data_IF_302948708054
#
_entry.id   IF_302948708054
#
_cell.length_a   1.000
_cell.length_b   1.000
_cell.length_c   1.000
_cell.angle_alpha   90.00
_cell.angle_beta   90.00
_cell.angle_gamma   90.00
#
_symmetry.space_group_name_H-M   'P 1'
#
loop_
_entity.id
_entity.type
_entity.pdbx_description
1 polymer ?
#
# COMPACT_ATOMS: atom_id res chain seq x y z
N UNK A 1 -24.25 -0.17 20.34
CA UNK A 1 -23.05 0.29 20.09
C UNK A 1 -22.70 -0.81 18.59
N UNK A 2 -22.76 -0.05 17.56
CA UNK A 2 -22.43 -1.30 16.58
C UNK A 2 -20.95 -1.49 16.79
N UNK A 3 -20.47 -2.39 16.81
CA UNK A 3 -18.72 -2.83 16.20
C UNK A 3 -18.40 -2.28 15.16
N UNK A 4 -18.29 -1.47 14.59
CA UNK A 4 -17.53 -1.11 13.84
C UNK A 4 -15.82 -2.08 13.42
N UNK A 5 -16.29 -2.92 12.63
CA UNK A 5 -15.17 -3.89 12.85
C UNK A 5 -14.15 -3.71 11.39
N UNK A 6 -12.83 -3.09 11.62
CA UNK A 6 -11.79 -2.61 10.46
C UNK A 6 -11.16 -1.48 10.99
N UNK A 7 -11.42 -0.65 11.71
CA UNK A 7 -10.75 0.50 12.35
C UNK A 7 -10.05 -0.01 13.58
N UNK A 8 -8.42 -0.37 13.53
CA UNK A 8 -7.26 0.27 14.45
C UNK A 8 -6.49 1.27 14.05
N UNK A 9 -6.48 2.04 15.05
CA UNK A 9 -5.78 3.25 15.58
C UNK A 9 -4.79 2.82 15.87
N UNK A 10 -3.47 2.64 15.71
CA UNK A 10 -2.00 2.56 16.59
C UNK A 10 -1.54 3.70 17.52
N UNK A 11 -2.10 4.08 18.42
CA UNK A 11 -1.92 5.13 18.85
C UNK A 11 -0.79 5.63 19.65
N UNK A 12 0.30 6.67 18.81
CA UNK A 12 1.46 7.13 19.75
C UNK A 12 0.81 8.49 20.11
N UNK A 13 1.45 9.43 21.36
CA UNK A 13 0.55 10.03 21.61
C UNK A 13 1.17 11.54 20.76
N UNK A 14 1.87 11.51 19.78
CA UNK A 14 2.09 12.43 19.08
C UNK A 14 1.53 12.07 17.52
N UNK A 15 1.09 11.23 17.15
CA UNK A 15 0.70 10.53 15.79
C UNK A 15 -0.24 9.69 15.71
N UNK A 16 -1.18 10.02 14.71
CA UNK A 16 -2.43 8.70 14.64
C UNK A 16 -2.31 7.48 13.16
N UNK A 17 -2.00 6.44 13.29
CA UNK A 17 -2.04 6.17 11.89
C UNK A 17 -3.65 5.44 11.30
N UNK A 18 -4.03 6.17 10.62
CA UNK A 18 -5.33 5.50 9.88
C UNK A 18 -5.18 4.27 8.87
N UNK A 19 -5.63 3.49 9.53
CA UNK A 19 -5.52 2.34 8.79
C UNK A 19 -6.92 1.88 7.68
N UNK A 20 -7.17 1.95 6.43
CA UNK A 20 -8.15 1.75 6.06
C UNK A 20 -7.81 0.11 5.37
N UNK A 21 -8.94 -0.50 6.04
CA UNK A 21 -8.70 -2.09 5.61
C UNK A 21 -10.35 -2.27 5.52
N UNK A 22 -10.53 -1.82 3.83
CA UNK A 22 -11.66 -3.05 3.07
C UNK A 22 -11.47 -4.39 3.59
N UNK A 23 -12.73 -4.89 3.76
CA UNK A 23 -12.80 -6.18 4.02
C UNK A 23 -14.08 -6.66 3.07
N UNK A 24 -13.71 -7.01 2.00
CA UNK A 24 -14.78 -8.02 0.89
C UNK A 24 -14.98 -9.37 1.46
N UNK A 25 -16.27 -9.15 2.65
CA UNK A 25 -16.53 -11.03 3.03
C UNK A 25 -17.09 -12.03 2.27
N UNK A 26 -15.92 -12.93 1.93
CA UNK A 26 -16.65 -13.69 1.21
C UNK A 26 -16.48 -14.44 -0.14
N UNK A 27 -16.77 -15.50 -0.93
CA UNK A 27 -16.60 -15.72 -2.11
C UNK A 27 -17.65 -14.76 -3.27
N UNK A 28 -18.37 -14.31 -2.67
CA UNK A 28 -19.58 -13.04 -3.17
C UNK A 28 -18.55 -12.66 -3.33
N UNK A 29 -18.01 -11.57 -2.65
CA UNK A 29 -17.75 -10.31 -2.80
C UNK A 29 -16.36 -10.11 -3.85
N UNK A 30 -15.23 -11.56 -3.86
CA UNK A 30 -14.68 -11.81 -4.81
C UNK A 30 -15.36 -12.01 -6.32
N UNK A 31 -16.17 -12.16 -6.53
CA UNK A 31 -16.83 -12.64 -7.87
C UNK A 31 -17.42 -11.21 -8.28
N UNK A 32 -18.24 -10.33 -7.74
CA UNK A 32 -18.52 -9.26 -8.08
C UNK A 32 -17.35 -8.28 -8.28
N UNK A 33 -16.11 -8.30 -7.49
CA UNK A 33 -15.12 -7.86 -8.29
C UNK A 33 -14.73 -8.15 -9.25
N UNK A 34 -14.76 -9.68 -9.95
CA UNK A 34 -14.13 -10.61 -10.90
C UNK A 34 -15.12 -9.92 -11.86
N UNK A 35 -16.46 -10.05 -11.77
CA UNK A 35 -17.47 -9.49 -12.89
C UNK A 35 -17.14 -7.64 -13.12
N UNK A 36 -17.08 -6.83 -12.11
CA UNK A 36 -16.96 -5.55 -12.79
C UNK A 36 -15.24 -5.81 -13.37
N UNK A 37 -14.58 -6.49 -13.01
CA UNK A 37 -13.28 -6.53 -13.75
C UNK A 37 -13.73 -6.81 -15.34
N UNK A 38 -14.08 -7.98 -15.42
CA UNK A 38 -14.17 -8.63 -16.71
C UNK A 38 -15.29 -7.69 -17.80
N UNK A 39 -16.19 -6.77 -17.07
CA UNK A 39 -16.86 -5.79 -17.54
C UNK A 39 -16.21 -4.53 -18.12
N UNK A 40 -15.49 -4.01 -17.63
CA UNK A 40 -15.10 -2.45 -17.14
C UNK A 40 -13.61 -2.53 -17.83
N UNK A 41 -12.74 -3.80 -17.27
CA UNK A 41 -11.24 -3.63 -17.34
C UNK A 41 -10.77 -2.95 -16.37
N UNK A 42 -11.30 -2.62 -15.08
CA UNK A 42 -10.63 -1.97 -13.75
C UNK A 42 -11.31 -2.56 -12.77
N UNK A 43 -10.72 -3.07 -11.81
CA UNK A 43 -10.57 -3.49 -10.43
C UNK A 43 -11.50 -2.19 -9.49
N UNK A 44 -10.93 -0.68 -9.76
CA UNK A 44 -11.64 0.29 -8.90
C UNK A 44 -12.82 0.65 -9.50
N UNK A 45 -13.51 0.33 -10.19
CA UNK A 45 -14.73 0.49 -10.30
C UNK A 45 -15.74 -0.27 -9.35
N UNK A 46 -15.14 -1.41 -9.10
CA UNK A 46 -15.96 -2.42 -8.38
C UNK A 46 -15.96 -1.62 -6.64
N UNK A 47 -15.39 -0.49 -6.59
CA UNK A 47 -14.69 0.29 -4.79
C UNK A 47 -15.59 1.25 -5.35
N UNK A 48 -16.05 2.10 -5.93
CA UNK A 48 -17.00 2.90 -6.09
C UNK A 48 -18.26 2.85 -5.73
N UNK A 49 -19.35 3.68 -5.22
CA UNK A 49 -20.35 3.82 -4.67
C UNK A 49 -19.98 3.35 -2.79
N UNK A 50 -20.75 2.24 -2.52
CA UNK A 50 -20.87 2.07 -1.06
C UNK A 50 -19.50 1.32 -0.39
N UNK A 51 -18.06 0.93 -0.89
CA UNK A 51 -17.13 0.81 -0.68
C UNK A 51 -16.54 2.68 -0.07
N UNK A 52 -16.74 3.60 -0.83
CA UNK A 52 -16.31 4.69 -0.85
C UNK A 52 -17.47 5.66 0.24
N UNK A 53 -18.38 5.34 0.10
CA UNK A 53 -18.66 6.07 0.91
C UNK A 53 -18.88 5.69 2.99
N UNK A 54 -19.13 4.56 2.67
CA UNK A 54 -18.48 3.89 3.66
C UNK A 54 -17.08 3.88 4.77
N UNK A 55 -16.12 4.46 3.75
CA UNK A 55 -14.61 4.38 4.07
C UNK A 55 -14.92 6.35 3.94
N UNK A 56 -15.56 6.89 3.57
CA UNK A 56 -15.45 8.73 3.77
C UNK A 56 -16.11 9.08 4.74
N UNK A 57 -17.54 8.12 5.12
CA UNK A 57 -18.25 8.64 6.57
C UNK A 57 -17.23 8.61 7.85
N UNK A 58 -16.18 7.19 7.88
CA UNK A 58 -15.50 6.75 8.76
C UNK A 58 -14.60 7.26 8.84
N UNK A 59 -14.10 8.30 8.07
CA UNK A 59 -12.86 9.25 7.58
C UNK A 59 -13.11 10.75 8.69
N UNK A 60 -14.46 10.89 8.21
CA UNK A 60 -15.13 12.25 8.61
C UNK A 60 -15.65 11.91 10.01
N UNK A 61 -15.64 11.10 10.26
CA UNK A 61 -16.17 10.47 11.93
C UNK A 61 -15.04 10.71 13.01
N UNK A 62 -13.84 10.08 11.99
CA UNK A 62 -12.38 10.24 12.67
C UNK A 62 -11.43 11.46 12.88
N UNK A 63 -12.15 12.12 11.97
CA UNK A 63 -11.25 13.62 11.79
C UNK A 63 -12.35 14.49 12.89
N UNK A 64 -13.67 14.48 12.86
CA UNK A 64 -14.52 14.93 13.78
C UNK A 64 -14.23 14.59 15.40
N UNK A 65 -14.01 13.65 15.77
CA UNK A 65 -13.97 13.14 16.67
C UNK A 65 -12.37 12.47 17.63
N UNK A 66 -11.82 11.81 16.82
CA UNK A 66 -10.24 11.47 17.27
C UNK A 66 -9.04 12.27 16.71
N UNK A 67 -9.13 12.81 15.64
CA UNK A 67 -7.86 13.60 15.58
C UNK A 67 -7.20 14.37 16.18
N UNK A 68 -8.07 15.48 16.15
CA UNK A 68 -8.02 16.65 17.13
C UNK A 68 -7.28 17.87 16.22
N UNK A 69 -7.44 17.73 14.80
CA UNK A 69 -6.53 18.59 13.93
C UNK A 69 -5.20 18.41 13.61
N UNK A 70 -5.07 16.98 14.40
CA UNK A 70 -3.07 16.52 14.30
C UNK A 70 -2.88 16.40 12.97
N UNK A 71 -1.47 16.39 12.56
CA UNK A 71 -0.91 15.37 11.31
C UNK A 71 -1.53 14.07 11.53
N UNK A 72 -1.35 13.50 10.12
CA UNK A 72 -1.74 12.07 9.56
C UNK A 72 -1.15 11.35 8.92
N UNK A 73 -1.20 10.20 8.73
CA UNK A 73 -0.48 9.06 7.79
C UNK A 73 -1.97 8.38 7.47
N UNK A 74 -1.81 7.71 6.09
CA UNK A 74 -2.76 7.17 5.48
C UNK A 74 -1.96 5.58 5.48
N UNK A 75 -2.73 4.80 5.75
CA UNK A 75 -1.46 3.27 5.43
C UNK A 75 -2.67 1.82 4.75
N UNK A 76 -2.74 1.49 3.57
CA UNK A 76 -3.68 0.76 2.95
C UNK A 76 -3.30 -0.22 2.07
N UNK A 77 -3.71 -1.49 2.25
CA UNK A 77 -3.34 -2.53 1.35
C UNK A 77 -3.87 -3.17 0.23
N UNK A 78 -3.54 -3.63 -0.68
CA UNK A 78 -4.49 -4.40 -1.98
C UNK A 78 -5.46 -3.39 -2.10
N UNK A 79 -6.79 -4.06 -1.89
CA UNK A 79 -8.00 -3.29 -2.42
C UNK A 79 -8.32 -1.93 -1.55
N UNK A 80 -7.47 -1.80 0.13
CA UNK A 80 -7.74 -1.00 0.57
C UNK A 80 -7.06 0.37 -0.05
N UNK A 81 -5.88 0.15 -0.94
CA UNK A 81 -4.83 0.95 -1.35
C UNK A 81 -6.10 1.36 -3.23
N UNK A 82 -6.36 0.36 -3.35
CA UNK A 82 -7.60 0.72 -4.48
C UNK A 82 -8.43 1.88 -4.08
N UNK A 83 -9.22 1.61 -3.11
CA UNK A 83 -10.41 3.02 -2.07
C UNK A 83 -9.54 3.83 -1.74
N UNK A 84 -8.66 3.75 -1.53
CA UNK A 84 -7.45 5.20 -0.93
C UNK A 84 -7.39 6.12 -2.18
N UNK A 85 -6.62 5.51 -2.98
CA UNK A 85 -6.84 6.27 -4.45
C UNK A 85 -8.40 6.94 -4.59
N UNK A 86 -9.51 6.33 -4.64
CA UNK A 86 -10.45 6.93 -4.82
C UNK A 86 -10.49 8.35 -3.91
N UNK A 87 -10.50 7.98 -2.78
CA UNK A 87 -10.68 9.03 -1.68
C UNK A 87 -9.91 10.12 -1.93
N UNK A 88 -8.59 9.79 -1.96
CA UNK A 88 -7.39 10.82 -2.29
C UNK A 88 -7.59 11.61 -3.29
N UNK A 89 -8.10 10.86 -4.73
CA UNK A 89 -8.45 12.07 -5.49
C UNK A 89 -9.84 12.77 -5.78
N UNK A 90 -10.64 12.10 -4.85
CA UNK A 90 -11.75 12.88 -4.87
C UNK A 90 -12.25 13.38 -3.00
N UNK A 91 -12.65 12.83 -2.55
CA UNK A 91 -12.89 13.75 -0.75
C UNK A 91 -11.39 14.75 -0.27
N UNK A 92 -10.03 14.09 -0.90
CA UNK A 92 -9.58 14.77 -0.38
C UNK A 92 -9.30 16.10 -1.47
N UNK A 93 -9.35 15.64 -2.84
CA UNK A 93 -9.75 17.33 -3.73
C UNK A 93 -10.87 18.16 -3.10
N UNK A 94 -11.86 17.70 -2.11
CA UNK A 94 -13.16 18.89 -1.80
C UNK A 94 -12.70 19.12 0.06
N UNK A 95 -11.48 18.10 0.20
CA UNK A 95 -11.18 18.84 1.63
C UNK A 95 -9.23 19.20 1.94
N UNK A 96 -9.07 20.08 0.78
CA UNK A 96 -7.44 20.75 0.79
C UNK A 96 -6.94 20.66 2.08
N UNK A 97 -7.34 20.97 3.25
CA UNK A 97 -6.81 21.24 4.39
C UNK A 97 -6.18 19.88 5.24
N UNK A 98 -7.36 18.81 4.23
CA UNK A 98 -6.43 17.32 4.91
C UNK A 98 -5.57 17.20 4.36
N UNK A 99 -5.14 17.54 2.79
CA UNK A 99 -3.80 17.69 2.09
C UNK A 99 -2.14 18.08 3.18
N UNK A 100 -2.47 19.51 3.28
CA UNK A 100 -1.78 20.12 4.32
C UNK A 100 -1.78 19.48 5.67
N UNK A 101 -2.32 18.54 6.00
CA UNK A 101 -2.02 17.65 7.83
C UNK A 101 -1.38 16.26 7.26
N UNK A 102 -1.75 15.87 6.21
CA UNK A 102 -0.97 14.53 5.46
C UNK A 102 0.11 14.43 5.42
N UNK A 103 1.00 13.35 6.28
CA UNK A 103 2.44 13.85 6.19
C UNK A 103 3.05 12.52 4.99
N UNK A 104 2.08 11.39 4.72
CA UNK A 104 2.00 10.62 3.95
C UNK A 104 0.86 9.51 3.77
N UNK A 105 0.76 9.06 2.46
CA UNK A 105 -0.37 7.93 2.12
C UNK A 105 0.74 6.52 1.37
N UNK A 106 0.83 5.62 2.27
CA UNK A 106 1.39 4.51 2.23
C UNK A 106 0.26 3.55 1.40
N UNK A 107 -0.19 3.14 -0.07
CA UNK A 107 -0.98 2.78 -0.85
C UNK A 107 -0.30 1.32 -1.42
N UNK A 108 -0.10 0.80 -0.81
CA UNK A 108 0.93 -0.34 -1.08
C UNK A 108 -0.15 -1.64 -1.79
N UNK A 109 0.79 -2.68 -2.54
CA UNK A 109 -0.01 -3.44 -3.06
C UNK A 109 -1.13 -2.86 -3.68
N UNK A 110 -1.33 -1.83 -4.86
CA UNK A 110 -2.13 -1.46 -5.68
C UNK A 110 -1.66 -0.43 -7.01
N UNK A 111 -1.51 -0.89 -7.85
CA UNK A 111 -0.35 0.19 -8.64
C UNK A 111 -1.13 1.61 -8.63
N UNK A 112 0.25 2.82 -8.67
CA UNK A 112 -0.53 3.77 -8.82
C UNK A 112 0.84 4.34 -10.17
N UNK A 113 -0.79 4.79 -11.09
CA UNK A 113 0.11 5.26 -12.53
C UNK A 113 0.60 7.24 -13.11
N UNK A 114 1.07 7.06 -13.81
CA UNK A 114 1.37 8.92 -14.01
C UNK A 114 0.11 9.60 -14.84
N UNK A 115 -1.03 8.96 -15.29
CA UNK A 115 -2.41 9.01 -15.45
C UNK A 115 -2.94 9.52 -14.29
N UNK A 116 -2.93 8.64 -13.32
CA UNK A 116 -3.53 8.81 -12.07
C UNK A 116 -2.96 10.28 -11.42
N UNK A 117 -2.49 10.43 -11.25
CA UNK A 117 -1.19 11.54 -11.18
C UNK A 117 -1.85 12.74 -11.75
N UNK A 118 -1.62 12.93 -13.00
CA UNK A 118 -1.47 13.69 -13.64
C UNK A 118 -3.63 14.10 -13.54
N UNK A 119 -3.97 13.59 -13.44
CA UNK A 119 -5.39 13.74 -13.38
C UNK A 119 -5.75 14.50 -11.85
N UNK A 120 -5.11 14.09 -11.14
CA UNK A 120 -4.97 14.82 -9.67
C UNK A 120 -3.75 15.75 -9.11
N UNK A 121 -3.78 16.80 -10.02
CA UNK A 121 -2.92 17.40 -9.38
C UNK A 121 -2.52 17.81 -8.17
N UNK A 122 -3.18 17.60 -7.14
CA UNK A 122 -3.00 18.00 -5.71
C UNK A 122 -2.29 16.86 -5.36
N UNK A 123 -2.50 15.89 -5.59
CA UNK A 123 -1.65 14.52 -4.94
C UNK A 123 -0.32 14.36 -6.11
N UNK A 124 0.88 13.96 -5.25
CA UNK A 124 2.37 13.59 -5.80
C UNK A 124 2.66 12.54 -5.63
N UNK A 125 3.55 12.07 -6.09
CA UNK A 125 4.55 10.32 -5.67
C UNK A 125 5.47 10.64 -4.78
N UNK A 126 6.10 10.33 -4.09
CA UNK A 126 7.18 10.24 -3.13
C UNK A 126 8.92 9.86 -4.19
N UNK A 127 9.24 10.81 -3.72
CA UNK A 127 11.03 11.03 -4.83
C UNK A 127 12.14 10.81 -4.18
N UNK A 128 11.68 10.66 -2.56
CA UNK A 128 12.73 10.61 -1.57
C UNK A 128 12.25 9.74 -0.30
N UNK A 129 13.12 9.72 0.74
CA UNK A 129 13.24 8.85 2.12
C UNK A 129 12.45 9.83 2.74
N UNK A 130 12.01 11.66 2.63
CA UNK A 130 12.05 12.41 3.65
C UNK A 130 10.73 13.40 3.18
N UNK A 131 10.12 13.28 2.16
CA UNK A 131 9.37 14.08 1.47
C UNK A 131 7.67 13.87 1.85
N UNK A 132 7.30 15.12 2.01
CA UNK A 132 5.80 14.75 2.81
C UNK A 132 4.55 15.16 2.36
N UNK A 133 3.93 15.01 2.63
CA UNK A 133 2.28 15.33 1.62
C UNK A 133 2.49 14.20 0.41
N UNK A 134 2.78 12.96 0.12
CA UNK A 134 2.86 12.41 -0.75
C UNK A 134 2.46 10.56 -0.65
N UNK A 135 2.27 10.49 -2.31
CA UNK A 135 1.40 8.94 -2.32
C UNK A 135 3.17 8.18 -2.19
N UNK A 136 3.19 6.84 -1.52
CA UNK A 136 4.10 6.17 -1.60
C UNK A 136 3.53 4.52 -2.07
N UNK A 137 3.63 4.24 -3.08
CA UNK A 137 3.35 2.76 -3.52
C UNK A 137 4.50 1.30 -4.37
N UNK A 138 4.34 0.68 -3.96
CA UNK A 138 5.17 -0.82 -4.85
C UNK A 138 4.00 -1.78 -4.85
N UNK A 139 4.16 -2.75 -5.54
CA UNK A 139 4.07 -4.28 -5.10
C UNK A 139 5.59 -4.98 -5.86
N UNK A 140 5.48 -5.94 -4.83
CA UNK A 140 6.61 -6.82 -5.04
C UNK A 140 6.30 -8.26 -5.65
N UNK A 141 7.10 -8.68 -6.27
CA UNK A 141 7.27 -10.24 -7.19
C UNK A 141 8.86 -10.74 -7.36
N UNK A 142 8.84 -11.72 -7.58
CA UNK A 142 9.84 -12.77 -7.23
C UNK A 142 9.61 -13.04 -9.63
N UNK A 143 11.09 -13.10 -9.30
CA UNK A 143 12.18 -13.36 -10.76
C UNK A 143 11.18 -14.32 -11.68
N UNK A 144 10.33 -15.01 -11.66
CA UNK A 144 9.25 -15.68 -12.30
C UNK A 144 8.06 -15.21 -12.67
N UNK A 145 7.57 -14.06 -12.16
CA UNK A 145 6.64 -13.52 -12.08
C UNK A 145 6.95 -12.34 -13.23
N UNK A 146 7.95 -11.92 -13.16
CA UNK A 146 8.90 -10.76 -14.14
C UNK A 146 9.24 -11.21 -15.44
N UNK A 147 9.86 -12.61 -15.60
CA UNK A 147 10.42 -13.19 -16.86
C UNK A 147 9.05 -13.76 -17.80
N UNK A 148 7.98 -14.22 -17.50
CA UNK A 148 6.62 -14.61 -17.98
C UNK A 148 6.57 -13.36 -17.80
N UNK A 149 6.32 -12.47 -17.90
CA UNK A 149 5.32 -11.18 -17.57
C UNK A 149 3.95 -11.86 -17.51
N UNK A 150 4.29 -12.33 -16.39
CA UNK A 150 2.56 -12.80 -15.77
C UNK A 150 1.41 -11.97 -15.33
N UNK A 151 0.34 -12.10 -15.93
CA UNK A 151 -0.66 -10.97 -15.39
C UNK A 151 -0.86 -11.24 -13.91
N UNK A 152 -1.20 -9.73 -13.07
CA UNK A 152 -1.40 -9.45 -12.15
C UNK A 152 -2.14 -8.55 -11.72
N UNK A 153 -3.29 -8.64 -11.43
CA UNK A 153 -4.69 -7.63 -11.09
C UNK A 153 -4.39 -6.08 -10.47
N UNK A 154 -3.09 -6.02 -9.51
CA UNK A 154 -2.75 -5.13 -8.79
C UNK A 154 -2.04 -4.18 -9.34
N UNK A 155 -1.01 -5.10 -10.40
CA UNK A 155 0.27 -4.24 -11.36
C UNK A 155 -0.51 -3.71 -12.12
N UNK A 156 -1.03 -2.34 -12.00
CA UNK A 156 -1.15 -1.60 -13.47
C UNK A 156 -0.71 -1.18 -14.60
N UNK A 157 -0.86 -1.17 -15.71
CA UNK A 157 -0.07 -0.65 -16.72
C UNK A 157 0.58 1.13 -16.42
N UNK A 158 2.40 0.61 -16.61
CA UNK A 158 3.02 1.85 -16.34
C UNK A 158 2.86 2.17 -14.83
N UNK A 159 2.76 1.55 -14.12
CA UNK A 159 2.78 1.99 -12.73
C UNK A 159 3.93 2.48 -12.22
N UNK A 160 4.08 3.45 -11.05
CA UNK A 160 5.15 4.08 -10.81
C UNK A 160 5.21 3.22 -8.98
N UNK A 161 6.59 2.69 -8.62
CA UNK A 161 7.41 2.23 -7.97
C UNK A 161 8.34 2.81 -6.77
N UNK A 162 8.47 3.44 -5.67
CA UNK A 162 9.12 3.37 -5.22
C UNK A 162 9.83 2.19 -4.19
N UNK A 163 11.52 2.16 -4.28
CA UNK A 163 11.89 1.12 -3.21
C UNK A 163 11.82 1.07 -2.04
N UNK A 164 11.33 0.05 -1.33
CA UNK A 164 11.13 0.12 0.06
C UNK A 164 12.60 0.55 0.49
N UNK A 165 13.42 -0.13 0.29
CA UNK A 165 14.94 0.03 0.89
C UNK A 165 15.54 1.36 0.56
N UNK A 166 16.15 1.49 -0.33
CA UNK A 166 16.99 3.09 -0.67
C UNK A 166 15.91 4.42 -0.93
N UNK A 167 14.42 4.09 -1.05
CA UNK A 167 13.80 5.29 -1.52
C UNK A 167 14.04 5.83 -2.47
N UNK A 168 14.34 5.08 -3.54
CA UNK A 168 15.33 5.58 -4.80
C UNK A 168 13.58 5.30 -6.13
N UNK A 169 14.11 6.23 -7.42
CA UNK A 169 13.03 5.62 -8.13
C UNK A 169 13.47 5.24 -9.49
N UNK A 170 14.52 4.92 -9.17
CA UNK A 170 15.56 4.39 -10.51
C UNK A 170 15.29 3.27 -9.74
N UNK A 171 16.53 2.01 -10.90
CA UNK A 171 16.61 0.62 -10.89
C UNK A 171 18.06 -0.01 -10.04
N UNK A 172 18.22 1.82 -9.31
CA UNK A 172 19.10 1.13 -8.10
C UNK A 172 19.29 0.01 -6.99
N UNK A 173 19.99 -1.01 -7.46
CA UNK A 173 19.69 -2.46 -6.33
C UNK A 173 20.00 -2.01 -4.70
N UNK A 174 19.10 -2.41 -3.91
CA UNK A 174 19.21 -2.62 -2.41
C UNK A 174 19.44 -3.95 -1.83
N UNK A 175 20.89 -4.83 -2.18
CA UNK A 175 20.32 -5.66 -1.23
C UNK A 175 19.79 -5.74 0.17
N UNK A 176 20.04 -7.37 0.44
CA UNK A 176 19.44 -7.75 1.43
C UNK A 176 20.13 -7.06 2.91
N UNK A 177 21.19 -6.29 3.00
CA UNK A 177 22.15 -6.19 4.38
C UNK A 177 21.72 -4.78 4.54
N UNK A 178 20.69 -4.22 3.26
CA UNK A 178 20.08 -2.50 3.17
C UNK A 178 18.19 -3.10 4.30
N UNK A 179 18.15 -4.13 4.37
CA UNK A 179 16.69 -4.70 4.69
C UNK A 179 16.68 -4.29 6.39
N UNK A 180 15.90 -3.91 6.95
CA UNK A 180 16.09 -3.64 9.24
C UNK A 180 15.44 -4.58 9.34
N UNK A 181 15.05 -5.23 8.55
CA UNK A 181 14.41 -6.75 9.18
C UNK A 181 12.57 -6.90 8.41
N UNK A 182 12.35 -8.20 8.78
CA UNK A 182 10.82 -8.36 7.84
C UNK A 182 10.10 -9.03 9.01
N UNK A 183 8.62 -8.66 8.91
CA UNK A 183 7.97 -9.35 10.12
C UNK A 183 7.51 -10.41 9.43
N UNK A 184 7.94 -11.51 10.23
CA UNK A 184 7.41 -12.97 9.92
C UNK A 184 6.85 -13.74 11.02
N UNK A 185 5.98 -14.98 10.72
CA UNK A 185 5.25 -15.70 11.53
C UNK A 185 6.35 -16.46 12.01
N UNK A 186 6.92 -16.63 13.21
CA UNK A 186 7.68 -17.76 13.85
C UNK A 186 6.68 -18.83 13.59
N UNK A 187 7.78 -20.05 13.21
CA UNK A 187 7.34 -21.24 12.34
C UNK A 187 7.16 -22.19 13.55
N UNK A 188 7.57 -21.89 14.77
CA UNK A 188 6.71 -23.19 16.04
C UNK A 188 5.46 -22.72 16.64
N UNK A 189 5.83 -21.08 16.83
CA UNK A 189 5.31 -20.65 17.76
C UNK A 189 3.57 -19.96 17.00
N UNK A 190 4.02 -19.23 15.95
CA UNK A 190 3.36 -18.93 14.71
C UNK A 190 2.86 -17.20 15.32
N UNK A 191 3.91 -16.74 16.24
CA UNK A 191 3.87 -15.51 16.33
C UNK A 191 4.39 -14.67 15.64
N UNK A 192 4.29 -13.45 15.91
CA UNK A 192 4.95 -12.42 14.71
C UNK A 192 6.64 -12.01 15.11
N UNK A 193 7.54 -12.05 14.62
CA UNK A 193 8.70 -11.59 15.22
C UNK A 193 9.46 -11.01 13.73
N UNK A 194 10.18 -10.76 13.83
CA UNK A 194 11.67 -9.56 13.12
C UNK A 194 12.62 -10.61 12.49
N UNK A 195 13.31 -10.97 11.53
CA UNK A 195 13.83 -12.07 10.97
C UNK A 195 14.52 -11.27 9.73
N UNK A 196 15.67 -11.48 9.30
CA UNK A 196 16.19 -11.43 7.94
C UNK A 196 15.90 -12.90 7.12
N UNK A 197 15.55 -12.58 6.43
CA UNK A 197 14.76 -12.89 5.16
C UNK A 197 15.39 -12.87 3.81
N UNK A 198 16.24 -12.30 3.93
CA UNK A 198 17.53 -12.02 2.63
C UNK A 198 16.58 -11.30 1.05
N UNK A 199 15.34 -10.61 2.32
CA UNK A 199 14.78 -9.58 1.47
C UNK A 199 15.39 -8.28 0.32
N UNK A 200 15.87 -8.57 -0.36
CA UNK A 200 16.57 -7.28 -1.54
C UNK A 200 15.49 -6.18 -1.94
N UNK A 201 15.30 -5.51 -2.79
CA UNK A 201 14.81 -4.54 -3.41
C UNK A 201 15.41 -4.46 -4.73
N UNK A 202 14.90 -4.63 -5.74
CA UNK A 202 15.42 -3.36 -7.33
C UNK A 202 13.91 -3.22 -8.21
N UNK A 203 14.02 -2.09 -8.88
CA UNK A 203 12.65 -1.63 -9.18
C UNK A 203 13.08 -2.19 -10.87
N UNK A 204 11.83 -3.00 -11.66
CA UNK A 204 11.78 -3.07 -12.56
C UNK A 204 11.04 -2.28 -13.19
N UNK A 205 11.48 -1.33 -14.14
CA UNK A 205 10.76 -0.31 -14.05
C UNK A 205 9.62 -0.21 -15.64
N UNK A 206 10.03 -0.81 -16.23
CA UNK A 206 9.18 -1.33 -17.31
C UNK A 206 7.33 -1.99 -16.55
N UNK A 207 8.34 -2.27 -15.55
CA UNK A 207 6.81 -3.43 -15.10
C UNK A 207 6.08 -2.79 -13.94
N UNK A 208 6.22 -1.48 -13.38
CA UNK A 208 6.67 -0.72 -12.25
C UNK A 208 6.24 -1.91 -11.12
N UNK A 209 6.91 -2.60 -10.55
CA UNK A 209 7.21 -3.68 -9.55
C UNK A 209 8.50 -3.42 -9.01
N UNK A 210 8.65 -4.18 -7.79
CA UNK A 210 10.05 -4.14 -6.77
C UNK A 210 10.01 -5.43 -6.93
N UNK A 211 11.53 -5.76 -7.82
CA UNK A 211 11.57 -7.49 -7.70
C UNK A 211 12.39 -7.67 -6.26
N UNK A 212 12.16 -8.94 -5.72
CA UNK A 212 12.34 -9.36 -4.51
C UNK A 212 13.18 -10.76 -4.64
N UNK A 213 14.10 -11.18 -4.04
CA UNK A 213 14.45 -12.47 -3.95
C UNK A 213 14.38 -12.82 -2.18
N UNK A 214 13.32 -12.22 -1.49
CA UNK A 214 13.26 -12.85 -0.18
C UNK A 214 12.87 -14.42 0.19
N UNK A 215 12.84 -15.18 1.53
CA UNK A 215 12.84 -16.33 1.43
C UNK A 215 11.37 -16.28 1.53
N UNK A 216 10.51 -17.34 1.05
CA UNK A 216 9.05 -17.67 1.10
C UNK A 216 8.76 -19.02 0.02
N UNK A 217 8.02 -19.45 0.16
CA UNK A 217 7.50 -20.75 -0.19
C UNK A 217 5.60 -20.54 -0.96
N UNK A 218 6.37 -20.35 -2.33
CA UNK A 218 5.58 -20.32 -3.46
C UNK A 218 4.91 -21.35 -3.53
N UNK A 219 5.30 -22.76 -3.07
CA UNK A 219 4.52 -23.80 -3.14
C UNK A 219 3.65 -23.88 -2.74
N UNK A 220 3.34 -23.39 -1.40
CA UNK A 220 2.17 -22.97 -0.45
C UNK A 220 1.23 -22.23 -0.93
N UNK A 221 1.32 -21.64 -1.88
CA UNK A 221 0.33 -20.32 -2.32
C UNK A 221 -1.01 -21.48 -3.69
N UNK A 222 -1.76 -21.24 -3.07
CA UNK A 222 -3.14 -21.62 -3.57
C UNK A 222 -3.14 -21.18 -5.25
N UNK A 223 -3.49 -22.06 -5.98
CA UNK A 223 -3.20 -22.04 -7.42
C UNK A 223 -4.45 -21.04 -8.43
N UNK A 224 -5.00 -20.36 -7.51
CA UNK A 224 -6.43 -20.06 -7.71
C UNK A 224 -5.87 -18.57 -7.17
N UNK A 225 -4.65 -18.32 -6.52
CA UNK A 225 -3.90 -16.73 -6.49
C UNK A 225 -2.94 -16.78 -7.34
N UNK A 226 -2.15 -17.47 -7.57
CA UNK A 226 -1.12 -17.53 -8.85
C UNK A 226 -1.78 -17.15 -10.21
N UNK A 227 -3.28 -17.43 -10.43
CA UNK A 227 -3.44 -16.92 -11.60
C UNK A 227 -4.31 -15.56 -11.58
N UNK A 228 -4.42 -15.12 -10.41
CA UNK A 228 -4.39 -13.57 -9.98
C UNK A 228 -3.68 -12.57 -10.22
N UNK A 229 -2.74 -13.18 -8.87
CA UNK A 229 -1.53 -12.62 -8.56
C UNK A 229 -0.17 -12.50 -9.70
N UNK A 230 -0.31 -13.72 -10.49
CA UNK A 230 0.61 -13.82 -11.08
C UNK A 230 1.86 -15.43 -10.07
N UNK A 231 2.64 -16.05 -11.08
CA UNK A 231 3.28 -17.11 -9.95
C UNK A 231 3.95 -17.19 -8.64
N UNK A 232 4.97 -16.39 -8.86
CA UNK A 232 5.59 -15.59 -7.96
C UNK A 232 5.28 -14.32 -6.88
N UNK A 233 4.35 -14.25 -6.82
CA UNK A 233 3.64 -12.74 -6.24
C UNK A 233 3.96 -13.10 -4.70
N UNK A 234 4.95 -11.57 -4.78
CA UNK A 234 4.89 -11.30 -2.47
C UNK A 234 3.46 -10.44 -1.89
N UNK A 235 2.54 -10.36 -2.81
CA UNK A 235 1.27 -9.58 -2.93
C UNK A 235 1.06 -9.15 -1.19
N UNK A 236 1.13 -10.20 -0.33
CA UNK A 236 0.52 -10.23 1.08
C UNK A 236 1.59 -10.25 1.96
N UNK A 237 2.48 -9.92 1.31
CA UNK A 237 4.19 -9.72 2.24
C UNK A 237 4.36 -8.44 1.95
N UNK A 238 4.07 -7.28 0.74
CA UNK A 238 4.46 -5.81 0.62
C UNK A 238 5.14 -5.08 1.99
N UNK A 239 4.05 -5.13 2.88
CA UNK A 239 4.44 -4.75 4.45
C UNK A 239 5.28 -5.34 4.78
N UNK A 240 4.98 -6.21 5.25
CA UNK A 240 5.94 -7.02 5.73
C UNK A 240 7.23 -7.97 5.36
N UNK A 241 7.74 -8.15 4.25
CA UNK A 241 8.82 -8.15 3.86
C UNK A 241 10.33 -7.02 4.08
N UNK A 242 9.76 -5.76 4.14
CA UNK A 242 10.31 -3.95 4.46
C UNK A 242 9.58 -3.47 5.88
N UNK A 243 8.86 -4.64 6.85
CA UNK A 243 8.71 -3.87 7.65
C UNK A 243 9.33 -2.57 8.31
N UNK A 244 10.77 -3.23 9.41
CA UNK A 244 11.62 -1.92 9.84
C UNK A 244 11.60 -1.18 9.35
N UNK A 245 12.21 -0.95 7.65
CA UNK A 245 12.60 0.13 6.43
C UNK A 245 11.59 0.77 6.41
N UNK A 246 10.04 0.30 6.62
CA UNK A 246 8.80 1.33 6.41
C UNK A 246 8.58 2.03 7.47
N UNK A 247 8.89 1.44 9.06
CA UNK A 247 8.57 2.03 10.27
C UNK A 247 9.81 3.44 10.46
N UNK A 248 11.12 2.99 10.01
CA UNK A 248 12.07 4.02 10.15
C UNK A 248 11.32 5.25 9.30
N UNK A 249 10.86 4.73 8.10
CA UNK A 249 10.53 5.88 6.72
C UNK A 249 9.64 6.93 7.35
N UNK A 250 8.34 5.90 7.70
CA UNK A 250 7.62 6.46 8.84
C UNK A 250 7.86 8.06 10.09
N UNK A 251 9.24 7.36 10.48
CA UNK A 251 9.82 8.21 11.62
C UNK A 251 10.40 9.77 10.82
N UNK A 252 11.39 9.14 9.58
CA UNK A 252 11.94 10.20 8.90
C UNK A 252 10.85 11.35 8.46
N UNK A 253 9.99 11.18 8.04
CA UNK A 253 8.87 11.46 6.78
C UNK A 253 7.86 12.60 8.32
N UNK A 254 8.20 11.87 9.42
CA UNK A 254 7.46 12.58 10.84
C UNK A 254 8.08 13.98 10.76
N UNK A 255 9.62 13.72 11.29
CA UNK A 255 10.78 14.22 11.19
C UNK A 255 10.89 15.55 10.17
N UNK A 256 10.74 15.36 9.40
CA UNK A 256 10.78 16.55 7.98
C UNK A 256 9.56 17.52 8.11
N UNK A 257 8.08 16.60 8.20
CA UNK A 257 7.36 17.28 8.81
C UNK A 257 7.27 18.40 9.54
N UNK A 258 7.36 17.98 10.63
CA UNK A 258 7.47 18.63 11.94
C UNK A 258 8.57 19.64 11.93
N UNK A 259 10.07 19.31 11.61
CA UNK A 259 10.85 20.52 10.95
C UNK A 259 10.76 21.08 10.09
N UNK A 260 9.05 21.55 9.00
CA UNK A 260 8.69 22.54 8.07
C UNK A 260 6.90 23.17 8.39
N UNK A 261 7.34 23.11 9.77
CA UNK A 261 5.90 23.74 10.60
C UNK A 261 6.19 25.18 11.79
#
# INVERSE_FOLDING_TARGET
MRKINGFRAILSPQFRLVRIQGRIQGQAGLRFVEEVWKETGRVDDAFSGMPYDDITAAIDYYFENYNDGRPFIIAAHSQGSAIAQIVLANYFKEHPELNERMIAAYIIGYGVTPEYLEANPHLKFATGEDDTGVLISWNTEGKKSIEENADNVVVLPNSISINPLNWKLDDTYAPASENLGSLVANEKTGEPEIRDIGADAQLVLDRGVVLSNGEFDFDAVPEFLKKIFGPESFHGNDYTFFYNNIKENVAKRVEAYLANQ
#
